data_IF_386814808974
#
_entry.id   IF_386814808974
#
_cell.length_a   1.000
_cell.length_b   1.000
_cell.length_c   1.000
_cell.angle_alpha   90.00
_cell.angle_beta   90.00
_cell.angle_gamma   90.00
#
_symmetry.space_group_name_H-M   'P 1'
#
loop_
_entity.id
_entity.type
_entity.pdbx_description
1 polymer ?
#
# COMPACT_ATOMS: atom_id res chain seq x y z
N UNK A 1 -5.88 16.54 2.24
CA UNK A 1 -6.36 15.21 2.20
C UNK A 1 -5.50 14.16 2.77
N UNK A 2 -5.93 13.16 3.21
CA UNK A 2 -5.43 11.95 4.14
C UNK A 2 -5.10 10.94 3.33
N UNK A 3 -4.04 10.49 2.59
CA UNK A 3 -3.53 9.25 1.72
C UNK A 3 -2.89 8.43 2.66
N UNK A 4 -3.00 7.43 1.92
CA UNK A 4 -2.45 6.08 2.42
C UNK A 4 -1.18 6.26 1.10
N UNK A 5 -0.15 6.12 1.54
CA UNK A 5 1.10 5.13 0.58
C UNK A 5 1.11 4.02 0.90
N UNK A 6 1.34 3.19 -0.44
CA UNK A 6 1.93 1.74 -0.11
C UNK A 6 2.78 1.64 -1.02
N UNK A 7 3.97 0.92 -1.28
CA UNK A 7 4.38 0.22 -2.01
C UNK A 7 4.32 -1.48 -2.36
N UNK A 8 3.71 -1.77 -3.69
CA UNK A 8 3.22 -3.12 -3.69
C UNK A 8 3.89 -3.31 -5.58
N UNK A 9 3.92 -4.45 -5.53
CA UNK A 9 4.67 -4.64 -7.39
C UNK A 9 3.44 -5.71 -7.37
N UNK A 10 3.20 -5.88 -8.62
CA UNK A 10 2.05 -7.00 -9.03
C UNK A 10 3.16 -8.05 -9.84
N UNK A 11 4.50 -8.01 -9.94
CA UNK A 11 4.65 -8.66 -10.76
C UNK A 11 5.35 -9.36 -9.72
N UNK A 12 5.66 -8.99 -8.59
CA UNK A 12 6.08 -9.68 -7.81
C UNK A 12 5.42 -9.78 -6.27
N UNK A 13 4.06 -10.34 -6.27
CA UNK A 13 3.31 -10.33 -4.79
C UNK A 13 3.92 -11.12 -3.32
N UNK A 14 4.65 -11.92 -3.85
CA UNK A 14 5.24 -12.36 -2.50
C UNK A 14 5.88 -11.56 -1.77
N UNK A 15 6.51 -10.25 -2.06
CA UNK A 15 6.55 -9.30 -1.64
C UNK A 15 6.36 -8.36 -0.25
N UNK A 16 5.12 -8.99 -0.66
CA UNK A 16 3.55 -8.38 0.14
C UNK A 16 3.63 -6.51 0.43
N UNK A 17 3.08 -6.23 0.80
CA UNK A 17 2.68 -4.40 1.01
C UNK A 17 3.31 -3.49 1.69
N UNK A 18 4.04 -2.51 1.93
CA UNK A 18 4.80 -1.58 2.91
C UNK A 18 3.61 -0.34 2.46
N UNK A 19 2.63 -0.49 3.99
CA UNK A 19 1.92 1.11 3.64
C UNK A 19 2.22 2.23 4.83
N UNK A 20 2.36 3.03 4.46
CA UNK A 20 2.64 4.59 4.91
C UNK A 20 1.43 5.24 5.63
N UNK A 21 0.80 5.53 7.06
CA UNK A 21 -0.43 5.95 7.11
C UNK A 21 -0.58 7.38 7.69
N UNK A 22 -1.62 8.12 7.42
CA UNK A 22 -1.59 9.38 7.62
C UNK A 22 -1.09 9.87 9.23
N UNK A 23 -1.02 8.60 10.32
CA UNK A 23 -0.47 9.01 11.51
C UNK A 23 0.90 9.31 12.11
N UNK A 24 1.78 8.39 10.90
CA UNK A 24 3.38 8.20 10.86
C UNK A 24 3.48 6.77 10.81
N UNK A 25 2.65 6.07 11.10
CA UNK A 25 2.73 4.31 11.35
C UNK A 25 3.18 4.17 9.90
N UNK A 26 3.99 3.13 9.96
CA UNK A 26 3.85 1.86 8.82
C UNK A 26 4.02 0.46 8.85
N UNK A 27 2.78 -0.45 8.15
CA UNK A 27 2.65 -1.34 8.86
C UNK A 27 2.71 -2.01 7.07
N UNK A 28 3.33 -3.70 7.36
CA UNK A 28 3.65 -4.26 6.32
C UNK A 28 2.35 -5.37 6.58
N UNK A 29 2.27 -6.00 4.97
CA UNK A 29 1.07 -6.86 5.03
C UNK A 29 1.72 -7.71 3.54
N UNK A 30 1.25 -8.98 4.29
CA UNK A 30 1.42 -10.27 3.45
C UNK A 30 0.86 -10.44 1.93
N UNK A 31 -0.16 -9.88 1.86
CA UNK A 31 -1.09 -10.08 0.27
C UNK A 31 -1.29 -8.53 0.62
N UNK A 32 -1.77 -8.36 -1.01
CA UNK A 32 -2.82 -6.69 -1.03
C UNK A 32 -4.09 -6.85 -0.71
N UNK A 33 -4.35 -8.40 -0.99
CA UNK A 33 -6.18 -8.10 -0.36
C UNK A 33 -5.98 -8.14 0.86
N UNK A 34 -5.12 -8.51 1.65
CA UNK A 34 -5.11 -8.32 3.47
C UNK A 34 -4.90 -6.71 3.52
N UNK A 35 -4.29 -6.22 2.95
CA UNK A 35 -4.19 -4.45 3.04
C UNK A 35 -5.35 -4.35 2.49
N UNK A 36 -5.83 -4.38 1.60
CA UNK A 36 -6.90 -3.57 0.66
C UNK A 36 -8.31 -3.99 2.34
N UNK A 37 -8.79 -4.93 2.52
CA UNK A 37 -9.25 -5.20 3.72
C UNK A 37 -9.01 -4.61 5.00
N UNK A 38 -7.59 -4.19 5.22
CA UNK A 38 -7.60 -3.40 6.63
C UNK A 38 -8.02 -1.65 6.29
N UNK A 39 -7.47 -1.77 5.46
CA UNK A 39 -7.80 -0.02 4.73
C UNK A 39 -9.03 0.20 4.67
N UNK A 40 -10.25 -0.71 3.88
CA UNK A 40 -11.23 -0.57 4.08
C UNK A 40 -12.18 -0.23 4.96
N UNK A 41 -12.32 -1.45 6.05
CA UNK A 41 -12.52 -1.11 7.39
C UNK A 41 -11.87 -0.27 8.04
N UNK A 42 -10.76 0.00 8.76
CA UNK A 42 -10.39 1.17 9.36
C UNK A 42 -10.00 2.43 9.37
N UNK A 43 -9.76 2.45 8.02
CA UNK A 43 -9.63 3.73 6.66
C UNK A 43 -10.31 4.42 5.80
N UNK A 44 -11.77 3.90 6.07
CA UNK A 44 -13.05 4.37 5.06
C UNK A 44 -12.76 5.80 4.44
N UNK A 45 -12.50 5.72 3.03
CA UNK A 45 -12.61 7.25 2.36
C UNK A 45 -11.36 7.72 1.95
N UNK A 46 -10.01 7.08 2.73
CA UNK A 46 -8.72 7.62 2.57
C UNK A 46 -8.48 6.94 0.60
N UNK A 47 -7.86 7.69 0.03
CA UNK A 47 -7.02 7.69 -0.98
C UNK A 47 -5.71 6.58 -1.06
N UNK A 48 -5.69 5.79 -2.09
CA UNK A 48 -4.66 4.83 -1.10
C UNK A 48 -3.45 5.66 -2.48
N UNK A 49 -2.73 5.80 -2.35
CA UNK A 49 -1.84 6.59 -3.78
C UNK A 49 0.00 5.13 -3.38
N UNK A 50 -0.36 4.53 -5.08
CA UNK A 50 0.96 3.74 -4.97
C UNK A 50 2.56 4.49 -4.83
N UNK A 51 3.26 3.85 -4.56
CA UNK A 51 4.51 4.73 -4.34
C UNK A 51 5.39 4.67 -5.44
N UNK A 52 4.74 3.93 -6.39
CA UNK A 52 5.69 3.83 -7.71
C UNK A 52 4.67 4.07 -8.58
N UNK A 53 4.21 5.08 -9.99
CA UNK A 53 3.09 4.85 -10.84
C UNK A 53 3.28 3.12 -11.73
N UNK A 54 2.20 3.12 -12.31
CA UNK A 54 2.49 1.70 -13.30
C UNK A 54 3.00 1.71 -13.88
N UNK A 55 4.05 0.82 -14.06
CA UNK A 55 5.48 0.32 -14.93
C UNK A 55 6.50 1.29 -14.07
N UNK A 56 6.37 2.25 -13.53
CA UNK A 56 7.85 2.35 -12.65
C UNK A 56 8.21 1.44 -11.31
N UNK A 57 9.33 0.67 -11.70
CA UNK A 57 10.29 -0.15 -11.46
C UNK A 57 11.24 0.04 -9.86
N UNK A 58 11.00 -0.20 -8.83
CA UNK A 58 11.97 0.11 -7.93
C UNK A 58 13.06 -0.77 -8.16
N UNK A 59 13.19 -1.93 -8.62
CA UNK A 59 14.14 -2.58 -9.44
C UNK A 59 14.23 -2.56 -10.65
N UNK A 60 15.47 -1.54 -11.23
CA UNK A 60 16.31 -1.73 -12.05
C UNK A 60 17.60 -2.21 -12.29
#
# INVERSE_FOLDING_TARGET
>A
MQIIIYDYSPDYPRCGVLADFPDGQWLFFNTFEEFQSFVDDEFPGLELVPLFAEGEYEYL
#
